data_IF_172110566433
#
_entry.id   IF_172110566433
#
_cell.length_a   1.000
_cell.length_b   1.000
_cell.length_c   1.000
_cell.angle_alpha   90.00
_cell.angle_beta   90.00
_cell.angle_gamma   90.00
#
_symmetry.space_group_name_H-M   'P 1'
#
loop_
_entity.id
_entity.type
_entity.pdbx_description
1 polymer ?
#
# COMPACT_ATOMS: atom_id res chain seq x y z
N UNK A 1 14.25 -19.24 2.27
CA UNK A 1 15.80 -20.25 1.69
C UNK A 1 14.88 -21.36 1.88
N UNK A 2 14.65 -21.84 -0.14
CA UNK A 2 13.72 -23.55 0.12
C UNK A 2 15.04 -23.98 0.24
N UNK A 3 15.07 -25.05 0.77
CA UNK A 3 16.66 -26.20 1.30
C UNK A 3 16.34 -26.96 -0.23
N UNK A 4 17.88 -27.50 -0.24
CA UNK A 4 18.03 -28.42 -1.57
C UNK A 4 16.71 -29.50 -2.01
N UNK A 5 16.56 -29.33 -3.28
CA UNK A 5 15.59 -30.42 -3.69
C UNK A 5 16.38 -31.77 -4.77
N UNK A 6 15.76 -32.81 -4.33
CA UNK A 6 16.62 -33.85 -5.00
C UNK A 6 15.60 -34.33 -5.90
N UNK A 7 16.18 -35.51 -7.38
CA UNK A 7 15.11 -35.85 -8.11
C UNK A 7 15.59 -37.27 -7.86
N UNK A 8 14.40 -38.38 -7.46
CA UNK A 8 14.82 -39.63 -6.97
C UNK A 8 13.39 -40.30 -7.80
N UNK A 9 13.63 -41.12 -9.05
CA UNK A 9 12.83 -42.02 -9.78
C UNK A 9 11.71 -42.37 -9.14
N UNK A 10 12.19 -43.42 -8.30
CA UNK A 10 11.12 -44.08 -7.61
C UNK A 10 10.74 -43.69 -6.11
N UNK A 11 10.95 -42.21 -5.74
CA UNK A 11 10.52 -41.83 -4.56
C UNK A 11 9.05 -41.82 -4.34
N UNK A 12 8.22 -42.41 -3.25
CA UNK A 12 7.07 -41.84 -3.18
C UNK A 12 6.42 -40.82 -1.90
N UNK A 13 5.83 -40.14 -2.00
CA UNK A 13 4.55 -39.90 -2.75
C UNK A 13 4.96 -39.38 -4.22
N UNK A 14 5.88 -38.70 -4.54
CA UNK A 14 6.44 -38.15 -5.22
C UNK A 14 8.08 -37.89 -6.09
N UNK A 15 8.44 -38.49 -7.11
CA UNK A 15 10.23 -38.34 -7.00
C UNK A 15 10.75 -36.92 -6.75
N UNK A 16 10.62 -36.22 -6.20
CA UNK A 16 10.76 -34.67 -5.89
C UNK A 16 10.62 -34.86 -4.57
N UNK A 17 11.90 -34.95 -3.61
CA UNK A 17 12.03 -35.01 -2.21
C UNK A 17 13.04 -33.93 -1.63
N UNK A 18 12.52 -32.97 -1.15
CA UNK A 18 13.03 -31.55 -0.29
C UNK A 18 14.09 -32.23 0.97
N UNK A 19 14.96 -31.29 1.24
CA UNK A 19 15.45 -32.01 2.80
C UNK A 19 14.55 -31.51 3.86
N UNK A 20 14.57 -32.32 5.18
CA UNK A 20 13.33 -32.50 5.97
C UNK A 20 12.63 -32.88 5.62
N UNK A 21 12.23 -33.64 4.57
CA UNK A 21 10.80 -34.34 4.08
C UNK A 21 11.30 -35.92 4.26
N UNK A 22 10.52 -36.74 4.12
CA UNK A 22 10.18 -38.25 4.71
C UNK A 22 9.88 -38.71 3.43
N UNK A 23 10.54 -39.67 2.45
CA UNK A 23 10.17 -40.32 1.51
C UNK A 23 9.94 -42.04 1.46
N UNK A 24 9.63 -42.76 1.15
CA UNK A 24 9.46 -43.97 0.59
C UNK A 24 10.08 -44.54 -0.68
N UNK A 25 11.15 -45.77 -1.08
CA UNK A 25 11.54 -46.30 -2.65
C UNK A 25 10.55 -47.48 -2.40
N UNK A 26 9.94 -48.00 -3.49
CA UNK A 26 9.55 -48.97 -3.96
C UNK A 26 7.92 -48.29 -3.91
N UNK A 27 7.04 -49.62 -3.70
CA UNK A 27 5.36 -49.57 -4.10
C UNK A 27 4.90 -50.95 -2.94
N UNK A 28 3.76 -50.67 -2.10
CA UNK A 28 3.11 -51.87 -1.08
C UNK A 28 4.00 -51.87 -0.07
N UNK A 29 4.03 -53.31 0.25
CA UNK A 29 4.40 -54.10 1.57
C UNK A 29 5.89 -53.63 1.51
N UNK A 30 6.57 -54.14 0.64
CA UNK A 30 8.27 -53.21 0.74
C UNK A 30 8.54 -52.37 0.37
N UNK A 31 8.19 -51.02 0.57
CA UNK A 31 8.39 -49.94 0.26
C UNK A 31 9.40 -49.79 1.02
N UNK A 32 10.52 -49.15 0.92
CA UNK A 32 11.65 -49.30 2.04
C UNK A 32 11.78 -47.78 2.61
N UNK A 33 11.35 -47.09 3.89
CA UNK A 33 10.55 -45.67 4.24
C UNK A 33 12.09 -45.27 4.61
N UNK A 34 12.09 -43.70 4.58
CA UNK A 34 13.36 -43.04 4.72
C UNK A 34 12.80 -42.16 5.65
N UNK A 35 13.75 -41.72 6.53
CA UNK A 35 13.31 -40.54 7.79
C UNK A 35 13.52 -39.11 7.17
N UNK A 36 12.61 -38.25 8.05
CA UNK A 36 13.15 -36.71 7.13
C UNK A 36 14.32 -35.95 7.47
N UNK A 37 15.31 -36.74 8.34
CA UNK A 37 16.89 -36.33 8.33
C UNK A 37 17.18 -37.02 7.25
N UNK A 38 17.08 -38.01 6.83
CA UNK A 38 18.22 -39.11 6.13
C UNK A 38 18.94 -38.62 4.57
N UNK A 39 17.94 -37.04 4.09
CA UNK A 39 18.89 -36.46 3.27
C UNK A 39 20.22 -35.44 4.23
N UNK A 40 19.59 -35.20 5.09
CA UNK A 40 20.80 -34.19 5.70
C UNK A 40 21.95 -35.18 6.26
N UNK A 41 21.85 -36.09 6.56
CA UNK A 41 22.93 -37.36 6.61
C UNK A 41 23.51 -38.12 5.86
N UNK A 42 22.90 -38.53 4.66
CA UNK A 42 23.22 -39.19 3.45
C UNK A 42 24.95 -38.13 3.00
N UNK A 43 25.66 -39.62 2.45
CA UNK A 43 26.63 -39.07 1.93
C UNK A 43 26.81 -39.32 0.20
N UNK A 44 27.42 -38.87 -0.42
CA UNK A 44 27.29 -39.00 -1.20
C UNK A 44 27.04 -40.53 -2.30
N UNK A 45 27.73 -41.51 -1.56
CA UNK A 45 27.44 -42.56 -1.90
C UNK A 45 26.05 -43.29 -1.64
N UNK A 46 25.71 -42.79 -0.27
CA UNK A 46 23.89 -43.36 -0.19
C UNK A 46 23.03 -42.27 -1.31
N UNK A 47 23.48 -41.12 -1.57
CA UNK A 47 22.92 -40.54 -2.30
C UNK A 47 22.49 -41.09 -3.68
N UNK A 48 24.21 -41.38 -4.25
CA UNK A 48 24.18 -42.18 -5.50
C UNK A 48 23.59 -43.99 -5.70
N UNK A 49 23.34 -44.37 -4.80
CA UNK A 49 22.91 -45.73 -4.46
C UNK A 49 21.61 -45.59 -4.55
N UNK A 50 21.17 -44.60 -3.81
CA UNK A 50 19.13 -44.11 -4.58
C UNK A 50 19.04 -43.70 -5.53
N UNK A 51 19.80 -43.51 -6.36
CA UNK A 51 19.44 -42.83 -7.67
C UNK A 51 19.43 -41.04 -7.26
N UNK A 52 19.25 -40.88 -6.23
CA UNK A 52 19.32 -39.03 -5.68
C UNK A 52 20.08 -38.30 -6.72
N UNK A 53 19.45 -37.38 -7.38
CA UNK A 53 20.02 -36.31 -7.81
C UNK A 53 19.37 -35.41 -7.57
N UNK A 54 20.65 -34.07 -7.27
CA UNK A 54 20.56 -32.69 -6.59
C UNK A 54 19.36 -32.08 -7.79
N UNK A 55 18.47 -31.32 -7.94
CA UNK A 55 17.48 -30.40 -8.89
C UNK A 55 18.06 -29.51 -9.08
N UNK A 56 18.65 -29.23 -10.20
CA UNK A 56 19.62 -28.24 -11.36
C UNK A 56 17.81 -27.15 -11.35
N UNK A 57 18.26 -25.43 -10.75
CA UNK A 57 16.78 -24.92 -11.14
C UNK A 57 17.95 -23.90 -12.71
N UNK A 58 16.74 -24.02 -13.35
CA UNK A 58 17.16 -23.17 -14.30
C UNK A 58 15.97 -22.13 -15.03
N UNK A 59 16.49 -21.12 -15.19
CA UNK A 59 15.72 -19.47 -15.14
C UNK A 59 15.28 -19.14 -13.94
N UNK A 60 14.24 -17.94 -14.05
CA UNK A 60 13.97 -16.95 -12.83
C UNK A 60 12.87 -16.89 -13.10
N UNK A 61 11.71 -16.60 -12.00
CA UNK A 61 10.55 -16.06 -12.04
C UNK A 61 10.51 -14.44 -12.59
N UNK A 62 9.32 -14.43 -13.07
CA UNK A 62 9.21 -12.91 -13.74
C UNK A 62 8.40 -12.01 -11.78
N UNK A 63 8.36 -10.99 -12.53
CA UNK A 63 7.38 -10.31 -11.51
C UNK A 63 6.07 -10.83 -11.51
N UNK A 64 5.27 -11.41 -10.68
CA UNK A 64 4.10 -12.06 -10.38
C UNK A 64 3.07 -10.95 -11.12
N UNK A 65 3.66 -9.80 -11.03
CA UNK A 65 2.31 -8.40 -11.25
C UNK A 65 2.25 -8.45 -13.13
N UNK A 66 3.23 -9.10 -13.84
CA UNK A 66 3.80 -9.13 -14.93
C UNK A 66 3.68 -10.65 -15.37
N UNK A 67 4.04 -11.45 -14.92
CA UNK A 67 4.33 -12.50 -15.34
C UNK A 67 3.75 -13.86 -15.12
N UNK A 68 2.96 -14.95 -15.62
CA UNK A 68 2.15 -16.39 -15.06
C UNK A 68 3.58 -17.15 -14.76
N UNK A 69 4.19 -17.02 -13.74
CA UNK A 69 5.26 -17.77 -13.31
C UNK A 69 4.86 -19.64 -13.18
N UNK A 70 5.12 -20.28 -13.71
CA UNK A 70 4.82 -21.99 -13.81
C UNK A 70 6.65 -22.63 -13.37
N UNK A 71 6.31 -23.66 -12.77
CA UNK A 71 7.48 -24.52 -12.55
C UNK A 71 7.48 -25.75 -13.10
N UNK A 72 8.58 -26.34 -13.91
CA UNK A 72 8.41 -27.47 -14.89
C UNK A 72 9.74 -28.23 -14.37
N UNK A 73 9.19 -29.43 -14.51
CA UNK A 73 10.31 -30.26 -13.79
C UNK A 73 10.43 -31.03 -15.09
N UNK A 74 11.74 -31.60 -15.01
CA UNK A 74 12.39 -32.65 -16.39
C UNK A 74 13.42 -33.30 -15.52
N UNK A 75 13.20 -34.52 -15.04
CA UNK A 75 13.92 -35.64 -14.07
C UNK A 75 14.55 -34.52 -13.59
N UNK A 76 16.58 -34.52 -13.25
CA UNK A 76 16.58 -33.48 -12.27
C UNK A 76 16.41 -32.22 -12.82
N UNK A 77 15.63 -31.62 -13.65
CA UNK A 77 15.69 -30.39 -14.02
C UNK A 77 14.66 -29.63 -13.80
N UNK A 78 14.59 -28.38 -12.55
CA UNK A 78 13.78 -27.23 -12.29
C UNK A 78 13.78 -26.60 -13.11
N UNK A 79 12.61 -26.36 -14.06
CA UNK A 79 12.93 -25.08 -15.17
C UNK A 79 12.15 -23.70 -14.58
N UNK A 80 12.23 -22.80 -14.06
CA UNK A 80 10.65 -21.61 -13.59
C UNK A 80 10.75 -20.84 -15.20
N UNK A 81 9.87 -21.28 -15.47
CA UNK A 81 9.14 -20.83 -16.68
C UNK A 81 8.46 -19.02 -16.23
N UNK A 82 8.28 -17.64 -16.57
CA UNK A 82 7.81 -16.74 -16.64
C UNK A 82 7.39 -16.52 -18.57
N UNK A 83 6.09 -16.59 -18.21
CA UNK A 83 5.08 -15.80 -19.14
C UNK A 83 4.55 -14.82 -19.40
N UNK A 84 4.88 -13.77 -20.29
CA UNK A 84 4.40 -12.40 -19.73
C UNK A 84 2.78 -12.43 -20.08
N UNK A 85 2.25 -11.82 -19.21
CA UNK A 85 0.73 -11.78 -19.00
C UNK A 85 0.54 -10.92 -20.75
N UNK A 86 -1.04 -10.94 -20.83
CA UNK A 86 -1.09 -10.19 -21.61
C UNK A 86 -1.06 -8.99 -21.54
N UNK A 87 -0.93 -7.82 -22.66
CA UNK A 87 -0.49 -6.67 -22.30
C UNK A 87 -1.85 -5.49 -21.62
N UNK A 88 -2.96 -6.24 -22.24
CA UNK A 88 -4.50 -5.43 -22.00
C UNK A 88 -4.46 -5.89 -20.38
N UNK A 89 -4.09 -7.06 -20.11
CA UNK A 89 -3.97 -7.10 -18.28
C UNK A 89 -3.24 -6.67 -17.89
N UNK A 90 -2.03 -6.15 -17.87
CA UNK A 90 -1.22 -5.51 -17.08
C UNK A 90 -1.61 -4.03 -17.47
N UNK A 91 -1.98 -3.24 -18.50
CA UNK A 91 -2.74 -2.18 -18.35
C UNK A 91 -4.04 -2.22 -17.79
N UNK A 92 -4.95 -3.20 -17.48
CA UNK A 92 -6.32 -2.61 -16.54
C UNK A 92 -5.86 -3.04 -15.28
N UNK A 93 -4.84 -4.17 -15.09
CA UNK A 93 -3.95 -4.04 -13.39
C UNK A 93 -3.63 -2.42 -13.40
N UNK A 94 -2.95 -1.70 -14.42
CA UNK A 94 -2.29 -0.38 -13.72
C UNK A 94 -3.29 0.60 -13.57
N UNK A 95 -4.63 0.56 -14.85
CA UNK A 95 -5.61 1.25 -14.46
C UNK A 95 -6.28 1.25 -13.30
N UNK A 96 -6.12 -0.08 -12.60
CA UNK A 96 -7.43 -0.47 -11.06
C UNK A 96 -6.28 0.22 -9.92
N UNK A 97 -5.07 0.00 -10.19
CA UNK A 97 -4.29 0.44 -9.26
C UNK A 97 -4.21 2.12 -8.91
N UNK A 98 -4.55 2.67 -10.34
CA UNK A 98 -4.37 4.25 -10.31
C UNK A 98 -5.35 4.60 -9.33
N UNK A 99 -6.79 4.09 -9.60
CA UNK A 99 -7.86 4.24 -9.21
C UNK A 99 -8.05 4.41 -8.15
N UNK A 100 -7.24 3.28 -6.84
CA UNK A 100 -7.37 2.98 -5.81
C UNK A 100 -6.29 3.65 -5.26
N UNK A 101 -4.95 4.21 -5.77
CA UNK A 101 -4.11 5.05 -5.79
C UNK A 101 -4.59 6.80 -5.49
N UNK A 102 -5.40 7.42 -6.44
CA UNK A 102 -6.39 8.24 -5.97
C UNK A 102 -7.51 8.26 -5.10
N UNK A 103 -7.65 7.42 -4.67
CA UNK A 103 -8.78 7.28 -3.52
C UNK A 103 -8.31 7.44 -2.75
N UNK A 104 -6.60 6.79 -1.88
CA UNK A 104 -6.01 6.68 -0.45
C UNK A 104 -5.84 8.00 -1.08
N UNK A 105 -4.91 8.95 -1.75
CA UNK A 105 -4.52 10.31 -1.77
C UNK A 105 -6.37 11.42 -1.05
N UNK A 106 -7.33 11.16 -1.80
CA UNK A 106 -8.37 11.79 -1.78
C UNK A 106 -8.40 11.40 -0.04
N UNK A 107 -8.51 10.14 0.23
CA UNK A 107 -8.64 10.29 1.95
C UNK A 107 -7.71 9.99 2.64
N UNK A 108 -6.38 10.98 2.12
CA UNK A 108 -5.34 11.12 3.43
C UNK A 108 -5.47 12.73 3.17
N UNK A 109 -5.47 13.26 2.03
CA UNK A 109 -5.90 14.97 1.96
C UNK A 109 -7.05 15.40 3.12
N UNK A 110 -8.36 14.21 3.14
CA UNK A 110 -9.66 14.53 4.29
C UNK A 110 -9.09 14.02 5.58
N UNK A 111 -8.11 13.21 5.86
CA UNK A 111 -7.55 13.04 7.24
C UNK A 111 -6.02 14.33 7.51
N UNK A 112 -5.48 15.01 6.68
CA UNK A 112 -4.62 16.15 6.88
C UNK A 112 -6.28 17.01 6.74
N UNK A 113 -7.04 17.66 6.63
CA UNK A 113 -8.14 18.30 6.89
C UNK A 113 -8.40 18.41 8.27
N UNK A 114 -8.91 17.10 8.51
CA UNK A 114 -8.98 16.69 9.97
C UNK A 114 -8.11 17.32 11.22
N UNK A 115 -7.29 17.31 11.00
CA UNK A 115 -5.70 18.24 11.64
C UNK A 115 -6.45 19.63 12.25
N UNK A 116 -6.89 20.51 11.44
CA UNK A 116 -7.07 21.64 11.60
C UNK A 116 -8.24 22.27 11.66
N UNK A 117 -9.44 21.17 11.61
CA UNK A 117 -10.80 21.77 11.44
C UNK A 117 -11.39 20.68 12.22
N UNK A 118 -12.52 21.38 13.66
CA UNK A 118 -13.52 20.85 14.00
C UNK A 118 -13.93 19.90 13.54
N UNK A 119 -14.52 18.42 13.81
CA UNK A 119 -15.16 18.33 13.01
C UNK A 119 -16.77 18.16 13.46
N UNK A 120 -17.63 17.76 12.00
CA UNK A 120 -18.96 17.87 12.20
C UNK A 120 -19.56 19.33 11.27
N UNK A 121 -20.37 18.71 10.47
CA UNK A 121 -21.18 19.96 9.29
C UNK A 121 -21.56 20.67 10.36
N UNK A 122 -22.44 20.94 11.06
CA UNK A 122 -23.20 21.76 12.20
C UNK A 122 -21.95 22.46 12.71
N UNK A 123 -20.86 22.39 13.48
CA UNK A 123 -19.79 23.13 13.26
C UNK A 123 -18.94 24.38 12.19
N UNK A 124 -18.82 23.64 11.47
CA UNK A 124 -18.48 24.25 9.93
C UNK A 124 -19.47 25.34 9.49
N UNK A 125 -20.80 25.03 9.60
CA UNK A 125 -21.94 25.92 9.59
C UNK A 125 -21.50 27.24 10.64
N UNK A 126 -21.37 26.85 11.60
CA UNK A 126 -21.49 27.79 12.53
C UNK A 126 -19.95 28.98 12.07
N UNK A 127 -18.70 28.32 12.07
CA UNK A 127 -17.63 28.70 11.95
C UNK A 127 -17.59 29.38 10.44
N UNK A 128 -18.33 29.27 9.77
CA UNK A 128 -18.71 30.32 8.01
C UNK A 128 -19.21 30.92 8.51
N UNK A 129 -20.54 31.43 9.23
CA UNK A 129 -20.94 32.24 9.63
C UNK A 129 -20.44 33.04 10.59
N UNK A 130 -19.93 32.81 11.31
CA UNK A 130 -18.92 33.63 12.25
C UNK A 130 -17.97 34.39 11.27
N UNK A 131 -16.98 34.19 10.35
CA UNK A 131 -16.42 34.74 9.59
C UNK A 131 -17.29 35.47 8.69
N UNK A 132 -18.24 35.43 7.83
CA UNK A 132 -19.21 36.20 7.43
C UNK A 132 -19.51 37.47 8.05
N UNK A 133 -19.87 37.09 9.74
CA UNK A 133 -20.73 38.20 10.20
C UNK A 133 -18.97 39.08 10.68
N UNK A 134 -18.08 38.69 11.01
CA UNK A 134 -16.74 39.28 11.33
C UNK A 134 -16.03 40.22 9.90
N UNK A 135 -16.12 39.64 8.71
CA UNK A 135 -16.19 39.57 7.55
C UNK A 135 -16.93 41.94 7.28
N UNK A 136 -18.45 41.87 7.41
CA UNK A 136 -19.28 42.39 7.41
C UNK A 136 -18.94 43.52 8.69
N UNK A 137 -18.58 42.70 9.90
CA UNK A 137 -18.10 44.21 11.22
C UNK A 137 -16.88 45.27 10.69
N UNK A 138 -15.88 43.99 10.01
CA UNK A 138 -14.90 44.68 9.19
C UNK A 138 -15.23 45.55 8.17
N UNK A 139 -15.98 45.71 7.47
CA UNK A 139 -16.42 46.51 6.59
C UNK A 139 -17.31 47.79 6.92
N UNK A 140 -17.64 47.77 8.00
CA UNK A 140 -18.34 48.51 9.11
C UNK A 140 -19.92 48.48 9.14
N UNK A 141 -20.14 47.29 8.33
CA UNK A 141 -21.52 47.04 8.44
C UNK A 141 -22.56 46.98 10.18
N UNK A 142 -23.71 47.71 10.51
CA UNK A 142 -24.19 47.80 11.55
C UNK A 142 -25.09 45.91 11.79
N UNK A 143 -24.59 45.85 12.84
CA UNK A 143 -25.29 44.58 13.45
C UNK A 143 -26.82 43.80 13.27
N UNK A 144 -27.19 43.44 13.86
CA UNK A 144 -26.32 42.55 14.81
C UNK A 144 -25.87 40.89 14.23
N UNK A 145 -24.82 40.80 15.06
CA UNK A 145 -24.13 40.08 14.81
C UNK A 145 -23.81 39.28 15.75
N UNK A 146 -25.09 37.91 15.81
CA UNK A 146 -25.49 37.13 16.45
C UNK A 146 -24.72 36.27 17.01
N UNK A 147 -23.60 35.51 16.20
CA UNK A 147 -22.66 34.49 16.79
C UNK A 147 -21.32 35.39 16.99
N UNK A 148 -20.84 36.35 16.53
CA UNK A 148 -19.79 36.91 18.03
C UNK A 148 -19.89 37.49 18.90
N UNK A 149 -21.69 38.30 18.84
CA UNK A 149 -22.35 38.54 19.83
C UNK A 149 -22.05 37.66 21.02
N UNK A 150 -21.99 36.24 20.70
CA UNK A 150 -22.80 35.18 21.88
C UNK A 150 -21.06 34.86 22.05
N UNK A 151 -19.95 35.33 21.79
CA UNK A 151 -18.64 35.18 22.15
C UNK A 151 -18.30 36.04 22.82
N UNK A 152 -18.43 37.28 22.63
CA UNK A 152 -18.26 38.67 23.08
C UNK A 152 -18.51 38.31 24.99
N UNK A 153 -17.42 38.67 25.61
CA UNK A 153 -16.83 38.29 27.05
C UNK A 153 -16.74 36.85 27.84
N UNK A 154 -16.96 36.03 26.50
CA UNK A 154 -16.50 34.31 27.13
C UNK A 154 -14.92 34.05 26.12
N UNK A 155 -15.11 34.74 24.84
CA UNK A 155 -13.94 34.03 24.44
C UNK A 155 -12.69 35.68 23.59
N UNK A 156 -13.11 36.28 23.69
CA UNK A 156 -12.31 37.90 24.10
C UNK A 156 -12.80 38.53 24.21
N UNK A 157 -12.91 40.31 24.89
CA UNK A 157 -13.40 41.08 25.20
C UNK A 157 -14.17 41.86 25.09
N UNK A 158 -14.07 41.76 23.56
CA UNK A 158 -14.76 42.78 22.53
C UNK A 158 -15.01 41.57 21.22
N UNK A 159 -16.56 42.07 20.56
CA UNK A 159 -17.15 41.46 19.33
C UNK A 159 -15.96 41.69 18.50
N UNK A 160 -15.56 42.75 18.30
CA UNK A 160 -14.50 43.75 17.10
C UNK A 160 -12.94 42.52 17.78
N UNK A 161 -12.43 41.72 19.07
CA UNK A 161 -11.82 41.25 19.33
C UNK A 161 -12.02 39.53 18.57
N UNK A 162 -13.19 39.54 18.94
CA UNK A 162 -13.70 37.98 18.21
C UNK A 162 -13.70 38.01 16.68
N UNK A 163 -13.79 38.78 16.41
CA UNK A 163 -14.32 39.07 14.98
C UNK A 163 -12.24 38.94 14.17
N UNK A 164 -11.60 39.61 15.05
CA UNK A 164 -10.25 39.16 14.43
C UNK A 164 -9.90 38.38 14.97
N UNK A 165 -10.02 37.42 15.76
CA UNK A 165 -9.91 36.07 16.05
C UNK A 165 -10.05 35.13 14.46
N UNK A 166 -11.60 35.23 14.37
CA UNK A 166 -12.08 34.19 13.32
C UNK A 166 -11.46 34.59 12.04
N UNK A 167 -11.20 35.68 11.49
CA UNK A 167 -10.61 36.02 10.22
C UNK A 167 -9.06 35.64 10.25
N UNK A 168 -8.44 35.73 11.71
CA UNK A 168 -6.86 35.12 11.23
C UNK A 168 -6.59 33.44 11.03
N UNK A 169 -8.06 32.60 12.21
CA UNK A 169 -7.76 31.65 12.11
C UNK A 169 -8.99 31.19 10.49
N UNK A 170 -9.14 32.03 9.93
CA UNK A 170 -10.06 31.64 8.76
C UNK A 170 -8.41 31.97 7.83
N UNK A 171 -7.87 33.03 7.46
CA UNK A 171 -6.63 33.09 6.91
C UNK A 171 -5.97 32.00 6.87
N UNK A 172 -5.62 31.37 8.12
CA UNK A 172 -4.50 30.47 8.47
C UNK A 172 -5.00 28.98 7.28
N UNK A 173 -6.19 28.89 7.84
CA UNK A 173 -7.15 27.81 7.33
C UNK A 173 -7.16 27.81 5.87
N UNK A 174 -7.06 28.94 5.00
CA UNK A 174 -7.44 29.24 3.63
C UNK A 174 -6.15 28.97 2.95
N UNK A 175 -4.68 29.11 3.27
CA UNK A 175 -3.34 28.79 3.49
C UNK A 175 -3.04 27.44 3.53
N UNK A 176 -3.75 26.80 4.53
CA UNK A 176 -3.44 25.28 4.86
C UNK A 176 -3.95 24.42 3.84
N UNK A 177 -5.55 24.64 3.52
CA UNK A 177 -6.30 24.37 2.51
C UNK A 177 -5.73 24.43 0.71
N UNK A 178 -4.72 25.37 0.56
CA UNK A 178 -4.82 25.32 -0.75
C UNK A 178 -3.36 24.51 -0.60
N UNK A 179 -2.98 24.43 -0.01
CA UNK A 179 -1.56 23.72 0.37
C UNK A 179 -1.60 21.94 0.22
N UNK A 180 -2.80 21.56 1.02
CA UNK A 180 -3.33 20.48 0.89
C UNK A 180 -3.90 20.28 -0.73
N UNK A 181 -4.47 21.32 -1.09
CA UNK A 181 -5.03 21.02 -2.34
C UNK A 181 -4.39 20.88 -3.41
N UNK A 182 -3.25 21.33 -3.17
CA UNK A 182 -2.25 21.44 -3.90
C UNK A 182 -1.47 20.16 -4.39
N UNK A 183 -1.23 19.55 -2.97
CA UNK A 183 -0.58 18.25 -2.63
C UNK A 183 -1.01 17.16 -3.88
N UNK A 184 -2.75 17.15 -3.07
CA UNK A 184 -3.78 16.36 -3.55
C UNK A 184 -3.83 16.60 -5.43
N UNK A 185 -3.99 17.01 -5.57
CA UNK A 185 -4.07 17.32 -7.67
C UNK A 185 -2.98 17.34 -8.04
N UNK A 186 -1.44 17.80 -7.66
CA UNK A 186 -0.34 17.10 -8.02
C UNK A 186 -0.16 15.65 -7.47
N UNK A 187 -0.18 14.64 -6.77
CA UNK A 187 -0.06 13.45 -6.89
C UNK A 187 -1.04 12.92 -7.62
N UNK A 188 -2.04 13.52 -7.47
CA UNK A 188 -3.46 12.64 -8.75
C UNK A 188 -2.89 12.88 -10.17
N UNK A 189 -2.26 14.06 -10.18
CA UNK A 189 -2.10 13.70 -12.07
C UNK A 189 -0.44 13.40 -11.96
N UNK A 190 0.25 13.33 -10.71
CA UNK A 190 1.05 12.14 -11.25
C UNK A 190 1.08 10.23 -11.20
N UNK A 191 0.25 10.22 -10.69
CA UNK A 191 -0.84 8.81 -10.82
C UNK A 191 -1.12 8.64 -11.98
N UNK A 192 -1.79 10.07 -12.85
CA UNK A 192 -2.32 9.50 -13.74
C UNK A 192 -0.72 8.95 -15.21
N UNK A 193 -0.50 10.05 -14.75
CA UNK A 193 0.77 9.63 -16.00
C UNK A 193 1.94 8.84 -15.51
N UNK A 194 1.32 7.83 -14.66
CA UNK A 194 2.66 6.68 -13.96
C UNK A 194 2.09 5.42 -15.41
N UNK A 195 3.06 5.06 -15.31
CA UNK A 195 3.53 4.03 -16.34
C UNK A 195 3.65 2.51 -15.89
N UNK A 196 3.68 2.23 -14.32
CA UNK A 196 4.24 1.25 -13.82
C UNK A 196 3.86 1.62 -12.10
N UNK A 197 3.21 0.85 -11.34
CA UNK A 197 3.25 0.51 -9.95
C UNK A 197 4.39 1.13 -9.31
N UNK A 198 5.48 0.89 -9.45
CA UNK A 198 6.40 1.59 -8.81
C UNK A 198 5.99 3.30 -9.20
N UNK A 199 5.78 3.74 -10.05
CA UNK A 199 5.47 5.20 -10.28
C UNK A 199 4.57 5.28 -9.34
N UNK A 200 3.42 4.95 -9.22
CA UNK A 200 2.27 5.06 -8.29
C UNK A 200 3.00 4.91 -7.18
N UNK A 201 3.64 4.20 -6.46
CA UNK A 201 3.96 3.87 -5.28
C UNK A 201 4.74 5.22 -4.64
N UNK A 202 5.54 5.93 -6.07
CA UNK A 202 6.98 6.91 -5.99
C UNK A 202 5.76 8.44 -5.99
N UNK A 203 4.79 8.43 -6.36
CA UNK A 203 3.61 9.39 -6.27
C UNK A 203 3.23 9.47 -4.95
N UNK A 204 2.97 8.23 -4.61
CA UNK A 204 2.10 8.35 -3.46
C UNK A 204 3.05 8.61 -2.01
N UNK A 205 4.33 8.30 -2.16
CA UNK A 205 5.55 8.94 -0.96
C UNK A 205 6.00 10.45 -1.48
N UNK A 206 5.79 10.76 -2.36
CA UNK A 206 6.12 12.10 -2.48
C UNK A 206 5.35 13.09 -2.05
N UNK A 207 3.73 12.66 -1.50
CA UNK A 207 3.01 13.58 -0.80
C UNK A 207 3.19 13.95 0.68
N UNK A 208 3.16 15.40 0.94
CA UNK A 208 3.62 15.82 2.08
C UNK A 208 2.59 16.89 2.21
N UNK A 209 1.87 16.09 3.42
CA UNK A 209 0.79 17.12 3.49
C UNK A 209 1.19 17.59 5.43
N UNK A 210 0.38 18.87 5.17
CA UNK A 210 0.95 20.00 6.13
C UNK A 210 0.17 19.29 7.98
N UNK A 211 1.48 19.74 7.91
CA UNK A 211 1.55 18.81 9.93
C UNK A 211 1.14 19.99 10.89
N UNK A 212 -0.07 20.26 11.49
CA UNK A 212 -0.27 20.86 13.13
C UNK A 212 1.15 21.21 13.51
N UNK A 213 1.17 22.72 13.89
CA UNK A 213 2.40 23.29 14.73
C UNK A 213 2.14 22.89 16.15
N UNK A 214 2.96 22.60 16.43
CA UNK A 214 3.09 22.00 17.95
C UNK A 214 2.91 23.27 19.02
#
# INVERSE_FOLDING_TARGET
MHGDLYYIPDARPAPYVQRGHAFSLGDGDEAVQYPRNWLDLATTDDLAGIGAVLVVTEGEHGDPRLYDNTEEFDGPVRRLVAVPRPAAEVAAMLDLAKNEAKAQVDAAAEVARQRFLTPGSGQAMVYQQKATEARALQAGAAGPFRHLEAEAGITAKTIAEVAAVVLAVEAAWLDISAMIETQRLTAKAAINAAQSLDHISAALAAVQWPVAKE
#
